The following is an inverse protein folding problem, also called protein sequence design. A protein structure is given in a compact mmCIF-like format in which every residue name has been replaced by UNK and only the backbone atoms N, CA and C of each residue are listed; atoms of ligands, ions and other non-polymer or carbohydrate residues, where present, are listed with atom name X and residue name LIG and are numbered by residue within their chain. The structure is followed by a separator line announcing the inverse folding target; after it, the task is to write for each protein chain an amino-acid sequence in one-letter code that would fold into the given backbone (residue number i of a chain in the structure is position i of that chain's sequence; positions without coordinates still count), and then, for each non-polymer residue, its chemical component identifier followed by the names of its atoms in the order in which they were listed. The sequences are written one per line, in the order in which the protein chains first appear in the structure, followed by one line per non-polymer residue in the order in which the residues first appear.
data_IF_232688268668
#
_entry.id   IF_232688268668
#
_cell.length_a   1.000
_cell.length_b   1.000
_cell.length_c   1.000
_cell.angle_alpha   90.00
_cell.angle_beta   90.00
_cell.angle_gamma   90.00
#
_symmetry.space_group_name_H-M   'P 1'
#
loop_
_entity.id
_entity.type
_entity.pdbx_description
1 polymer ?
#
# COMPACT_ATOMS: atom_id res chain seq x y z
N UNK A 1 18.89 5.45 -11.23
CA UNK A 1 18.40 4.81 -12.03
C UNK A 1 17.77 3.47 -11.45
N UNK A 2 16.12 3.73 -10.75
CA UNK A 2 15.63 3.15 -9.67
C UNK A 2 14.82 3.86 -8.89
N UNK A 3 14.00 3.60 -8.10
CA UNK A 3 13.21 4.26 -6.89
C UNK A 3 14.72 5.07 -6.16
N UNK A 4 13.84 6.68 -6.50
CA UNK A 4 14.70 7.86 -5.12
C UNK A 4 14.51 7.55 -3.70
N UNK A 5 15.97 7.01 -3.25
CA UNK A 5 15.44 6.88 -1.30
C UNK A 5 15.73 8.53 -0.68
N UNK A 6 15.77 8.07 0.54
CA UNK A 6 14.50 9.38 1.41
C UNK A 6 15.89 10.96 1.30
N UNK A 7 17.30 10.16 0.92
CA UNK A 7 18.00 11.52 0.86
C UNK A 7 17.80 12.20 -0.54
N UNK A 8 17.43 11.17 -1.89
CA UNK A 8 17.05 12.14 -2.86
C UNK A 8 15.61 12.91 -2.64
N UNK A 9 14.97 12.00 -1.98
CA UNK A 9 13.52 12.27 -1.48
C UNK A 9 13.26 14.35 -1.20
N UNK A 10 14.08 14.12 -0.04
CA UNK A 10 14.55 15.30 0.61
C UNK A 10 15.16 16.65 -0.29
N UNK A 11 16.16 16.05 -1.15
CA UNK A 11 16.39 17.18 -2.12
C UNK A 11 14.99 17.86 -2.87
N UNK A 12 14.22 16.75 -3.60
CA UNK A 12 12.98 16.91 -3.65
C UNK A 12 11.88 17.95 -2.98
N UNK A 13 11.97 17.96 -1.67
CA UNK A 13 11.72 18.82 -1.00
C UNK A 13 12.20 20.06 -0.88
N UNK A 14 11.69 21.09 -0.72
CA UNK A 14 12.29 22.58 -1.14
C UNK A 14 12.43 23.15 -1.96
N UNK A 15 12.57 22.45 -3.35
CA UNK A 15 12.43 22.99 -4.74
C UNK A 15 11.61 22.12 -5.09
N UNK A 16 10.47 20.95 -5.63
CA UNK A 16 9.57 20.68 -6.23
C UNK A 16 8.41 20.27 -5.27
N UNK A 17 9.04 19.95 -4.22
CA UNK A 17 7.90 19.52 -3.09
C UNK A 17 7.73 20.35 -2.54
N UNK A 18 6.85 21.27 -1.76
CA UNK A 18 7.30 22.41 -0.82
C UNK A 18 5.72 22.36 -0.02
N UNK A 19 6.24 22.77 1.39
CA UNK A 19 4.98 22.45 2.35
C UNK A 19 4.59 21.33 2.75
N UNK A 20 5.60 20.25 2.40
CA UNK A 20 5.33 18.97 2.84
C UNK A 20 6.65 18.67 3.51
N UNK A 21 6.38 18.61 5.17
CA UNK A 21 7.75 18.31 6.04
C UNK A 21 8.67 16.90 5.66
N UNK A 22 9.36 16.91 6.09
CA UNK A 22 10.48 15.90 6.60
C UNK A 22 9.73 14.21 7.18
N UNK A 23 8.31 14.76 8.38
CA UNK A 23 7.85 13.46 8.97
C UNK A 23 7.25 12.85 7.94
N UNK A 24 7.01 13.19 7.12
CA UNK A 24 6.23 13.03 5.54
C UNK A 24 7.13 11.66 5.09
N UNK A 25 8.59 11.94 5.21
CA UNK A 25 9.91 11.01 4.07
C UNK A 25 9.80 9.56 4.89
N UNK A 26 9.58 8.82 4.01
CA UNK A 26 9.36 7.01 4.00
C UNK A 26 11.07 7.11 3.59
N UNK A 27 11.91 5.75 3.35
CA UNK A 27 12.80 5.37 3.28
C UNK A 27 12.96 5.26 1.59
N UNK A 28 11.99 4.84 0.74
CA UNK A 28 11.63 5.59 -0.46
C UNK A 28 9.84 6.06 -0.86
N UNK A 29 9.51 6.47 -0.38
CA UNK A 29 8.27 7.00 -0.92
C UNK A 29 8.38 8.40 -0.09
N UNK A 30 6.94 9.18 -0.54
CA UNK A 30 6.76 10.73 0.60
C UNK A 30 5.34 10.22 0.88
N UNK A 31 4.86 10.59 1.63
CA UNK A 31 3.33 9.93 2.18
C UNK A 31 2.96 11.22 1.49
N UNK A 32 1.19 11.67 1.43
CA UNK A 32 0.94 12.45 0.45
C UNK A 32 0.14 13.28 1.60
N UNK A 33 0.01 14.04 2.26
CA UNK A 33 -1.09 15.07 3.03
C UNK A 33 -2.17 15.32 2.33
N UNK A 34 -3.54 15.10 3.45
CA UNK A 34 -4.48 15.38 2.95
C UNK A 34 -4.34 17.04 3.84
N UNK A 35 -4.91 18.40 2.42
CA UNK A 35 -5.30 19.28 3.12
C UNK A 35 -6.71 19.29 3.80
N UNK A 36 -7.31 20.61 4.71
CA UNK A 36 -8.68 20.58 5.08
C UNK A 36 -9.46 21.07 3.61
N UNK A 37 -9.44 21.31 2.08
CA UNK A 37 -10.49 20.79 1.32
C UNK A 37 -10.80 19.73 0.67
N UNK A 38 -11.91 19.50 0.96
CA UNK A 38 -12.92 18.36 0.96
C UNK A 38 -14.03 18.50 0.33
N UNK A 39 -14.44 17.93 -0.18
CA UNK A 39 -15.59 17.92 -1.20
C UNK A 39 -16.23 16.12 -1.39
N UNK A 40 -17.67 16.31 -1.19
CA UNK A 40 -18.48 15.08 -1.77
C UNK A 40 -18.80 15.15 -3.31
N UNK A 41 -18.53 13.79 -4.06
CA UNK A 41 -18.98 13.63 -5.41
C UNK A 41 -20.03 13.08 -5.32
N UNK A 42 -20.35 13.11 -6.31
CA UNK A 42 -21.92 12.67 -7.44
C UNK A 42 -21.58 11.26 -8.14
N UNK A 43 -20.21 11.45 -9.26
CA UNK A 43 -19.72 11.02 -9.69
C UNK A 43 -18.35 10.63 -9.74
N UNK A 44 -17.65 9.36 -10.26
CA UNK A 44 -15.91 9.98 -9.97
C UNK A 44 -15.49 10.14 -11.52
N UNK A 45 -14.52 10.25 -11.71
CA UNK A 45 -13.99 11.14 -12.76
C UNK A 45 -12.18 10.76 -13.42
N UNK A 46 -11.98 10.94 -14.50
CA UNK A 46 -10.37 10.67 -14.53
C UNK A 46 -10.22 12.01 -15.43
N UNK A 47 -8.79 12.71 -14.61
CA UNK A 47 -8.67 14.11 -15.43
C UNK A 47 -8.09 13.72 -17.24
N UNK A 48 -8.80 14.70 -17.54
CA UNK A 48 -8.47 14.10 -19.04
C UNK A 48 -6.63 15.41 -19.67
N UNK A 49 -6.09 15.38 -20.20
CA UNK A 49 -5.18 15.89 -20.58
C UNK A 49 -5.20 17.53 -20.64
N UNK A 50 -5.05 17.86 -20.23
CA UNK A 50 -4.53 19.42 -20.10
C UNK A 50 -5.76 20.20 -19.75
N UNK A 51 -6.88 19.36 -18.74
CA UNK A 51 -7.99 19.69 -17.59
C UNK A 51 -7.55 20.00 -16.41
N UNK A 52 -7.38 20.73 -15.78
CA UNK A 52 -7.45 21.16 -14.66
C UNK A 52 -8.73 20.25 -13.54
N UNK A 53 -8.35 19.78 -12.15
CA UNK A 53 -9.13 18.96 -11.88
C UNK A 53 -10.13 19.54 -11.39
N UNK A 54 -10.44 20.89 -10.89
CA UNK A 54 -10.94 21.84 -10.73
C UNK A 54 -12.56 22.27 -11.81
N UNK A 55 -11.61 21.95 -12.97
CA UNK A 55 -12.50 22.34 -14.19
C UNK A 55 -13.72 21.34 -14.37
N UNK A 56 -13.84 20.22 -13.48
CA UNK A 56 -14.52 18.95 -13.57
C UNK A 56 -15.79 19.43 -12.59
N UNK A 57 -15.66 20.28 -11.78
CA UNK A 57 -16.45 20.51 -10.37
C UNK A 57 -18.16 20.33 -10.59
N UNK A 58 -18.17 21.14 -11.71
CA UNK A 58 -19.62 20.94 -12.27
C UNK A 58 -20.27 19.89 -12.50
N UNK A 59 -19.23 19.18 -13.60
CA UNK A 59 -19.28 17.52 -14.01
C UNK A 59 -20.04 16.85 -13.21
N UNK A 60 -19.06 16.74 -12.28
CA UNK A 60 -19.26 15.61 -11.14
C UNK A 60 -20.07 16.04 -10.08
N UNK A 61 -20.27 17.17 -9.67
CA UNK A 61 -21.73 17.65 -8.74
C UNK A 61 -20.87 17.69 -6.87
N UNK A 62 -19.79 18.75 -7.43
CA UNK A 62 -18.87 18.64 -6.03
C UNK A 62 -20.26 19.31 -4.74
N UNK A 63 -19.47 18.79 -3.52
CA UNK A 63 -20.33 19.41 -2.25
C UNK A 63 -19.64 19.28 -1.45
N UNK A 64 -19.43 20.81 -0.92
CA UNK A 64 -18.46 21.20 0.23
C UNK A 64 -18.07 19.87 1.62
N UNK A 65 -17.44 19.59 1.64
CA UNK A 65 -17.45 18.18 3.12
C UNK A 65 -16.67 19.14 4.40
N UNK A 66 -16.55 18.70 5.04
CA UNK A 66 -16.21 19.43 6.82
C UNK A 66 -15.66 17.79 7.19
N UNK A 67 -14.21 17.59 7.27
CA UNK A 67 -13.67 16.37 7.31
C UNK A 67 -13.81 15.77 9.19
N UNK A 68 -14.06 17.20 9.82
CA UNK A 68 -14.59 16.75 11.11
C UNK A 68 -15.80 15.77 11.00
N UNK A 69 -16.51 15.43 9.94
CA UNK A 69 -18.13 14.39 9.79
C UNK A 69 -17.20 13.19 9.21
N UNK A 70 -17.55 11.93 9.50
CA UNK A 70 -17.38 10.72 8.83
C UNK A 70 -17.85 11.01 7.37
N UNK A 71 -16.32 10.02 6.59
CA UNK A 71 -16.78 9.60 5.17
C UNK A 71 -18.18 8.50 5.15
N UNK A 72 -18.82 8.99 4.15
CA UNK A 72 -19.77 7.55 4.72
C UNK A 72 -19.37 6.55 3.55
N UNK A 73 -19.86 5.29 4.12
CA UNK A 73 -19.66 4.31 3.25
C UNK A 73 -19.87 4.05 1.71
N UNK A 74 -19.21 3.77 1.00
CA UNK A 74 -19.93 3.69 -0.70
C UNK A 74 -19.67 5.07 -1.36
N UNK A 75 -20.02 6.10 -0.35
CA UNK A 75 -19.54 7.57 -1.10
C UNK A 75 -18.43 8.47 -1.53
N UNK A 76 -18.43 8.43 -2.15
CA UNK A 76 -16.68 9.11 -2.98
C UNK A 76 -16.16 10.67 -2.41
N UNK A 77 -15.59 11.06 -1.95
CA UNK A 77 -14.98 12.20 -1.60
C UNK A 77 -13.77 12.58 -2.43
N UNK A 78 -13.66 13.99 -2.16
CA UNK A 78 -12.30 14.63 -3.46
C UNK A 78 -11.66 15.28 -2.02
N UNK A 79 -10.22 15.09 -1.53
CA UNK A 79 -10.01 15.81 -0.73
C UNK A 79 -8.48 16.17 -1.06
N UNK A 80 -8.26 17.58 -1.28
CA UNK A 80 -6.48 18.24 -1.71
C UNK A 80 -5.64 17.72 -0.89
N UNK A 81 -4.67 17.35 -2.10
CA UNK A 81 -3.16 17.37 -1.42
C UNK A 81 -2.82 18.25 -0.64
N UNK A 82 -2.32 18.44 0.60
CA UNK A 82 -1.82 19.65 0.94
C UNK A 82 -0.51 20.14 0.54
N UNK A 83 0.45 21.06 0.56
CA UNK A 83 1.44 21.98 -0.32
C UNK A 83 1.12 22.00 -1.31
N UNK A 84 2.63 22.02 -2.15
CA UNK A 84 2.37 21.96 -3.94
C UNK A 84 3.20 21.07 -4.02
N UNK A 85 3.43 20.33 -5.34
CA UNK A 85 3.36 18.91 -5.57
C UNK A 85 3.77 19.58 -7.39
N UNK A 86 5.27 18.90 -7.42
CA UNK A 86 5.87 19.02 -8.66
C UNK A 86 6.70 18.29 -9.02
N UNK A 87 7.54 18.00 -10.47
CA UNK A 87 8.42 16.87 -10.18
C UNK A 87 9.71 16.99 -11.55
N UNK A 88 11.15 17.41 -11.18
CA UNK A 88 11.98 17.41 -12.38
C UNK A 88 11.20 16.87 -13.44
N UNK A 89 12.09 17.23 -14.84
CA UNK A 89 12.22 16.54 -16.10
C UNK A 89 12.84 15.16 -15.79
N UNK A 90 13.52 15.11 -15.12
CA UNK A 90 14.48 13.75 -14.70
C UNK A 90 13.77 12.08 -14.40
N UNK A 91 12.70 12.98 -13.72
CA UNK A 91 11.60 11.69 -12.68
C UNK A 91 10.21 12.18 -12.64
N UNK A 92 9.85 10.80 -12.22
CA UNK A 92 8.31 10.65 -12.40
C UNK A 92 7.76 10.22 -11.00
N UNK A 93 6.42 9.83 -10.74
CA UNK A 93 5.75 9.02 -9.28
C UNK A 93 4.95 8.47 -9.62
N UNK A 94 4.67 7.29 -9.09
CA UNK A 94 3.69 6.74 -8.80
C UNK A 94 2.92 6.38 -6.89
N UNK A 95 1.25 6.53 -6.85
CA UNK A 95 0.73 6.53 -5.74
C UNK A 95 0.75 5.25 -5.27
N UNK A 96 0.41 5.00 -4.41
CA UNK A 96 -0.02 3.68 -3.91
C UNK A 96 -1.36 4.17 -2.39
N UNK A 97 -2.12 3.07 -2.07
CA UNK A 97 -2.62 3.25 -0.98
C UNK A 97 -1.51 3.02 0.22
N UNK A 98 -1.42 3.42 1.43
CA UNK A 98 -0.61 2.77 2.63
C UNK A 98 -1.81 2.10 3.15
N UNK A 99 -0.47 1.14 3.54
CA UNK A 99 -1.01 0.24 4.57
C UNK A 99 -2.30 0.02 5.45
N UNK A 100 -1.89 1.22 5.81
CA UNK A 100 -3.02 1.46 6.92
C UNK A 100 -4.63 1.51 6.28
N UNK A 101 -4.44 2.32 5.25
CA UNK A 101 -5.50 2.58 4.45
C UNK A 101 -6.31 1.45 3.84
N UNK A 102 -5.49 0.32 3.33
CA UNK A 102 -5.77 -1.11 3.32
C UNK A 102 -6.45 -1.65 4.34
N UNK A 103 -5.79 -1.88 5.12
CA UNK A 103 -6.45 -2.69 6.01
C UNK A 103 -7.58 -1.91 6.60
N UNK A 104 -8.23 -0.99 6.26
CA UNK A 104 -9.58 -0.70 6.52
C UNK A 104 -10.52 -0.77 5.66
N UNK A 105 -10.08 -0.88 4.81
CA UNK A 105 -11.13 -0.76 2.90
C UNK A 105 -11.15 0.49 2.75
N UNK A 106 -9.64 1.63 2.96
CA UNK A 106 -10.33 2.51 2.22
C UNK A 106 -9.80 2.66 0.99
N UNK A 107 -10.94 2.64 -0.15
CA UNK A 107 -10.11 3.05 -1.88
C UNK A 107 -9.82 4.33 -1.52
N UNK A 108 -8.39 4.64 -1.61
CA UNK A 108 -7.94 5.51 -2.65
C UNK A 108 -7.18 5.70 -3.53
N UNK A 109 -7.65 7.15 -4.55
CA UNK A 109 -6.41 7.19 -6.09
C UNK A 109 -6.19 8.88 -5.53
N UNK A 110 -4.79 8.67 -6.30
CA UNK A 110 -4.57 10.12 -6.81
C UNK A 110 -4.76 10.58 -8.02
N UNK A 111 -5.03 11.82 -8.00
CA UNK A 111 -5.53 12.68 -9.37
C UNK A 111 -4.25 14.07 -9.27
N UNK A 112 -4.02 13.86 -10.40
CA UNK A 112 -3.22 14.92 -10.80
C UNK A 112 -3.49 15.93 -12.15
N UNK A 113 -3.44 17.38 -11.92
CA UNK A 113 -4.04 18.04 -13.02
C UNK A 113 -3.73 17.62 -14.10
N UNK A 114 -4.40 17.41 -14.97
CA UNK A 114 -3.81 17.32 -16.95
C UNK A 114 -3.39 15.73 -17.03
N UNK A 115 -3.73 14.72 -15.86
CA UNK A 115 -3.27 13.96 -16.26
C UNK A 115 -4.35 12.25 -16.54
N UNK A 116 -4.55 12.01 -17.38
CA UNK A 116 -5.28 11.02 -17.94
C UNK A 116 -4.91 9.47 -17.40
N UNK A 117 -4.58 9.63 -15.55
CA UNK A 117 -4.05 8.39 -15.26
C UNK A 117 -4.32 8.34 -13.56
N UNK A 118 -5.01 7.22 -13.02
CA UNK A 118 -4.71 7.80 -11.29
C UNK A 118 -3.53 7.28 -11.09
N UNK A 119 -3.09 7.85 -9.46
CA UNK A 119 -1.74 7.18 -8.96
C UNK A 119 -0.79 7.77 -10.25
N UNK A 120 -0.37 8.44 -11.07
CA UNK A 120 0.59 8.60 -11.69
C UNK A 120 0.70 10.34 -11.53
N UNK A 121 2.05 10.80 -11.74
CA UNK A 121 2.67 11.77 -11.78
C UNK A 121 3.68 11.76 -12.68
N UNK A 122 3.67 12.72 -14.60
CA UNK A 122 4.46 12.50 -15.16
C UNK A 122 6.02 13.65 -15.04
N UNK A 123 7.33 13.43 -15.77
CA UNK A 123 8.33 14.03 -15.46
C UNK A 123 7.90 15.34 -16.40
N UNK A 124 8.68 16.16 -14.50
CA UNK A 124 8.13 18.23 -15.21
C UNK A 124 7.03 17.87 -15.19
N UNK A 125 6.29 17.50 -14.31
CA UNK A 125 4.47 17.70 -14.07
C UNK A 125 4.61 18.81 -13.04
N UNK A 126 3.36 20.04 -12.76
CA UNK A 126 3.59 20.70 -11.68
C UNK A 126 1.68 20.98 -11.83
N UNK A 127 1.28 20.64 -10.83
CA UNK A 127 -0.46 21.45 -10.58
C UNK A 127 -0.42 20.91 -9.40
N UNK A 128 -1.93 20.87 -8.98
CA UNK A 128 -2.67 20.36 -8.00
C UNK A 128 -2.96 18.77 -7.96
N UNK A 129 -2.57 18.10 -7.14
CA UNK A 129 -3.10 16.62 -6.65
C UNK A 129 -4.26 16.47 -5.67
N UNK A 130 -5.01 15.46 -5.90
CA UNK A 130 -6.05 15.38 -5.17
C UNK A 130 -6.61 13.97 -4.59
N UNK A 131 -6.61 13.43 -3.83
CA UNK A 131 -7.31 12.10 -3.34
C UNK A 131 -8.46 12.14 -3.21
N UNK A 132 -8.85 10.94 -4.35
CA UNK A 132 -10.57 10.04 -4.62
C UNK A 132 -9.66 9.31 -3.31
N UNK A 133 -11.38 9.42 -2.48
CA UNK A 133 -11.42 8.87 -1.00
C UNK A 133 -12.67 7.96 -0.78
N UNK A 134 -12.89 7.06 -0.69
CA UNK A 134 -14.12 6.18 -0.17
C UNK A 134 -14.15 5.15 0.40
N UNK A 135 -14.24 4.89 1.75
CA UNK A 135 -14.84 3.80 2.82
C UNK A 135 -15.47 2.87 2.27
N UNK A 136 -14.79 1.71 2.04
CA UNK A 136 -15.92 0.62 1.43
C UNK A 136 -16.36 -0.27 2.67
N UNK A 137 -16.17 -0.27 3.97
CA UNK A 137 -16.35 -1.48 4.90
C UNK A 137 -16.99 -0.74 6.04
N UNK A 138 -16.55 0.45 6.40
CA UNK A 138 -17.32 1.20 7.70
C UNK A 138 -16.76 2.75 7.21
N UNK A 139 -17.73 3.69 8.03
CA UNK A 139 -17.48 5.24 7.78
C UNK A 139 -16.33 5.27 8.93
N UNK A 140 -15.34 6.44 7.76
CA UNK A 140 -13.98 6.70 8.22
C UNK A 140 -14.53 7.92 8.61
N UNK A 141 -13.19 8.87 10.14
CA UNK A 141 -12.88 9.97 9.96
C UNK A 141 -11.37 10.41 9.78
N UNK A 142 -11.08 11.07 8.81
CA UNK A 142 -10.18 11.71 8.40
C UNK A 142 -9.67 13.11 8.81
N UNK A 143 -8.62 13.80 8.76
CA UNK A 143 -8.15 14.96 9.44
C UNK A 143 -6.90 15.53 8.50
N UNK A 144 -6.78 16.67 8.50
CA UNK A 144 -6.10 17.39 8.04
C UNK A 144 -4.54 16.75 8.48
N UNK A 145 -3.81 16.83 7.07
CA UNK A 145 -2.07 16.61 7.83
C UNK A 145 -2.41 14.85 7.86
N UNK A 146 -3.09 13.94 7.66
CA UNK A 146 -3.24 12.65 7.25
C UNK A 146 -2.64 12.09 6.04
N UNK A 147 -1.93 10.93 5.57
CA UNK A 147 -1.71 10.66 4.81
C UNK A 147 -2.96 9.24 4.59
N UNK A 148 -3.58 8.88 3.58
CA UNK A 148 -3.68 7.47 2.84
C UNK A 148 -3.13 7.17 1.54
N UNK A 149 -2.05 7.88 1.08
CA UNK A 149 -1.53 7.46 0.20
C UNK A 149 0.34 7.82 0.15
N UNK A 150 0.64 7.39 -0.32
CA UNK A 150 2.29 7.97 -0.55
C UNK A 150 2.66 7.20 -2.15
N UNK A 151 3.61 8.10 -2.25
CA UNK A 151 4.22 8.24 -4.06
C UNK A 151 5.77 8.06 -3.91
N UNK A 152 6.08 7.10 -4.77
CA UNK A 152 7.20 6.72 -5.05
C UNK A 152 7.62 7.57 -6.53
N UNK A 153 9.25 7.36 -6.07
CA UNK A 153 9.70 8.32 -7.15
C UNK A 153 10.61 7.82 -8.00
N UNK A 154 10.72 7.87 -9.19
CA UNK A 154 11.97 6.94 -9.96
C UNK A 154 12.45 8.29 -11.13
N UNK A 155 13.88 7.89 -11.47
CA UNK A 155 14.42 8.41 -12.49
C UNK A 155 13.91 7.25 -13.99
N UNK A 156 14.09 6.14 -13.23
CA UNK A 156 13.97 5.19 -13.97
C UNK A 156 13.70 3.91 -13.22
N UNK A 157 12.19 3.36 -13.69
CA UNK A 157 11.82 2.20 -12.67
C UNK A 157 11.88 0.76 -13.37
N UNK A 158 13.16 0.18 -12.60
CA UNK A 158 13.68 -1.22 -13.49
C UNK A 158 13.56 -2.38 -11.76
N UNK A 159 12.76 -2.93 -12.38
CA UNK A 159 12.78 -4.49 -11.57
C UNK A 159 13.96 -5.44 -11.89
N UNK A 160 14.36 -6.22 -10.99
CA UNK A 160 15.64 -7.31 -11.23
C UNK A 160 15.01 -8.25 -12.38
N UNK A 161 16.07 -8.51 -13.03
CA UNK A 161 16.47 -9.85 -13.80
C UNK A 161 16.39 -10.35 -13.28
N UNK A 162 16.15 -11.81 -13.49
CA UNK A 162 16.20 -13.17 -12.95
C UNK A 162 17.88 -13.57 -12.62
N UNK A 163 18.36 -13.08 -13.11
CA UNK A 163 20.31 -13.27 -12.89
C UNK A 163 20.06 -12.20 -11.50
N UNK A 164 19.65 -11.10 -11.63
CA UNK A 164 20.13 -10.43 -10.43
C UNK A 164 18.91 -10.88 -9.38
N UNK A 165 18.42 -11.39 -9.46
CA UNK A 165 17.17 -11.80 -8.53
C UNK A 165 17.98 -13.23 -7.75
N UNK A 166 18.78 -13.85 -8.54
CA UNK A 166 19.10 -15.01 -8.21
C UNK A 166 20.32 -14.58 -7.39
N UNK A 167 21.34 -13.78 -7.91
CA UNK A 167 22.45 -12.54 -6.38
C UNK A 167 21.93 -11.77 -5.50
N UNK A 168 20.66 -12.00 -5.52
CA UNK A 168 20.28 -10.86 -4.34
C UNK A 168 19.50 -11.98 -3.40
N UNK A 169 18.85 -13.17 -3.88
CA UNK A 169 18.68 -14.49 -3.02
C UNK A 169 19.74 -15.06 -2.16
N UNK A 170 20.94 -15.54 -3.06
CA UNK A 170 22.48 -15.80 -2.87
C UNK A 170 23.03 -14.68 -1.82
N UNK A 171 22.93 -13.78 -1.90
CA UNK A 171 23.26 -12.76 -1.50
C UNK A 171 22.90 -12.43 0.32
N UNK A 172 21.82 -12.44 0.00
CA UNK A 172 20.49 -11.87 1.52
C UNK A 172 20.14 -12.60 1.78
N UNK A 173 19.26 -13.40 1.02
CA UNK A 173 18.26 -14.51 1.44
C UNK A 173 16.68 -13.25 1.08
N UNK A 174 15.88 -13.40 0.18
CA UNK A 174 14.79 -12.64 -0.28
C UNK A 174 13.37 -13.25 0.31
N UNK A 175 13.23 -14.31 0.72
CA UNK A 175 12.39 -15.15 0.96
C UNK A 175 12.69 -16.33 1.98
N UNK A 176 12.35 -16.45 3.38
CA UNK A 176 11.89 -17.62 4.25
C UNK A 176 10.82 -18.22 4.07
N UNK A 177 10.75 -19.37 4.59
CA UNK A 177 9.46 -20.33 4.93
C UNK A 177 9.28 -20.03 6.46
N UNK A 178 8.41 -20.32 6.94
CA UNK A 178 7.44 -20.21 8.32
C UNK A 178 8.62 -20.64 9.34
N UNK A 179 9.42 -21.41 8.99
CA UNK A 179 10.52 -21.87 10.49
C UNK A 179 11.70 -21.02 10.26
N UNK A 180 11.49 -19.59 9.20
CA UNK A 180 12.68 -18.85 9.53
C UNK A 180 14.10 -19.46 8.11
N UNK A 181 13.72 -20.44 8.02
CA UNK A 181 15.21 -21.23 6.71
C UNK A 181 14.88 -20.25 5.32
N UNK A 182 16.13 -19.92 4.95
CA UNK A 182 15.95 -19.15 3.50
C UNK A 182 15.73 -20.17 2.67
N UNK A 183 14.80 -19.76 1.86
CA UNK A 183 14.58 -19.88 0.07
C UNK A 183 15.28 -20.09 -0.71
N UNK A 184 16.08 -20.95 -0.96
CA UNK A 184 17.15 -21.35 -2.06
C UNK A 184 16.81 -20.94 -3.44
N UNK A 185 17.26 -20.01 -4.35
CA UNK A 185 16.72 -19.55 -5.56
C UNK A 185 15.67 -21.11 -6.78
N UNK A 186 16.78 -21.95 -6.30
CA UNK A 186 15.76 -22.91 -7.12
C UNK A 186 14.64 -23.41 -6.79
N UNK A 187 14.32 -23.04 -5.53
CA UNK A 187 12.99 -23.73 -5.04
C UNK A 187 12.39 -22.45 -4.98
N UNK A 188 12.14 -21.34 -5.40
CA UNK A 188 11.87 -20.07 -5.68
C UNK A 188 10.40 -20.25 -6.66
N UNK A 189 9.35 -20.17 -6.38
CA UNK A 189 8.11 -19.61 -7.24
C UNK A 189 8.27 -18.94 -8.31
N UNK A 190 9.37 -18.44 -8.78
CA UNK A 190 9.51 -17.26 -10.21
C UNK A 190 8.92 -17.74 -11.67
N UNK A 191 8.18 -16.29 -11.79
CA UNK A 191 7.33 -16.58 -12.72
C UNK A 191 7.70 -15.37 -13.94
N UNK A 192 8.10 -15.21 -14.63
CA UNK A 192 8.66 -13.76 -15.43
C UNK A 192 9.78 -13.29 -14.09
N UNK A 193 9.08 -11.85 -14.30
CA UNK A 193 10.41 -10.85 -13.23
C UNK A 193 9.69 -11.38 -11.75
N UNK A 194 8.38 -11.89 -11.37
CA UNK A 194 7.74 -11.72 -10.16
C UNK A 194 7.84 -13.00 -9.34
N UNK A 195 8.24 -13.26 -8.46
CA UNK A 195 7.77 -13.98 -7.02
C UNK A 195 6.30 -14.48 -6.73
N UNK A 196 6.14 -15.98 -6.70
CA UNK A 196 4.58 -16.30 -6.09
C UNK A 196 4.32 -16.02 -5.03
N UNK A 197 3.78 -15.72 -4.26
CA UNK A 197 2.93 -15.83 -2.52
C UNK A 197 2.33 -16.16 -2.16
N UNK A 198 2.06 -17.63 -1.59
CA UNK A 198 1.21 -18.56 -1.03
C UNK A 198 0.23 -17.77 0.09
N UNK A 199 -1.09 -18.20 0.52
CA UNK A 199 -1.48 -17.87 1.38
C UNK A 199 -1.33 -19.05 2.45
N UNK A 200 -0.93 -18.73 3.57
CA UNK A 200 -0.94 -19.01 4.97
C UNK A 200 -2.30 -19.82 5.45
N UNK A 201 -2.98 -20.51 5.69
CA UNK A 201 -4.15 -20.85 6.61
C UNK A 201 -3.82 -22.06 7.40
N UNK A 202 -4.23 -21.67 8.75
CA UNK A 202 -4.52 -22.31 9.23
C UNK A 202 -5.04 -22.02 10.64
N UNK A 203 -4.54 -22.06 12.21
CA UNK A 203 -5.32 -21.67 13.27
C UNK A 203 -5.55 -19.67 13.59
N UNK A 204 -4.17 -19.52 12.73
CA UNK A 204 -4.61 -17.73 12.83
C UNK A 204 -4.72 -17.27 11.27
N UNK A 205 -5.58 -17.59 10.85
CA UNK A 205 -5.54 -17.67 9.53
C UNK A 205 -6.19 -15.54 8.93
N UNK A 206 -6.74 -15.14 9.68
CA UNK A 206 -7.19 -13.99 9.62
C UNK A 206 -8.03 -13.00 10.31
N UNK A 207 -8.81 -11.66 9.46
CA UNK A 207 -9.92 -11.38 10.06
C UNK A 207 -10.90 -11.26 9.29
N UNK A 208 -11.99 -11.68 9.26
CA UNK A 208 -13.07 -10.54 8.42
C UNK A 208 -13.81 -9.58 9.07
N UNK A 209 -14.08 -8.41 8.11
CA UNK A 209 -14.24 -7.47 8.26
C UNK A 209 -16.11 -7.77 8.18
N UNK A 210 -16.92 -7.43 9.36
CA UNK A 210 -18.45 -7.68 9.35
C UNK A 210 -18.71 -6.08 9.33
N UNK A 211 -19.00 -5.52 8.04
CA UNK A 211 -19.45 -4.05 7.95
C UNK A 211 -20.02 -3.70 9.21
N UNK A 212 -19.76 -2.69 9.82
CA UNK A 212 -20.05 -1.84 11.08
C UNK A 212 -20.25 -0.16 10.64
N UNK A 213 -21.14 0.29 11.81
CA UNK A 213 -21.83 1.64 11.77
C UNK A 213 -20.78 2.45 12.19
N UNK A 214 -20.04 1.74 13.45
CA UNK A 214 -18.86 2.79 13.93
C UNK A 214 -17.92 3.42 12.93
N UNK A 215 -18.38 5.06 13.20
CA UNK A 215 -16.95 5.21 12.22
C UNK A 215 -15.81 4.99 12.92
N UNK A 216 -14.20 5.32 12.27
CA UNK A 216 -13.43 4.85 12.41
C UNK A 216 -12.39 5.87 12.75
N UNK A 217 -11.96 7.02 13.36
CA UNK A 217 -11.19 7.83 13.49
C UNK A 217 -10.09 7.28 12.53
N UNK A 218 -9.32 7.87 11.69
CA UNK A 218 -7.90 7.47 11.25
C UNK A 218 -7.15 8.32 12.04
N UNK A 219 -6.74 9.52 12.90
CA UNK A 219 -6.23 10.28 13.78
C UNK A 219 -6.01 9.45 14.82
N UNK A 220 -6.93 8.54 14.93
CA UNK A 220 -7.01 8.13 16.54
C UNK A 220 -5.88 6.48 16.59
N UNK A 221 -4.77 6.62 16.50
CA UNK A 221 -4.14 5.36 16.71
C UNK A 221 -4.07 4.78 18.16
N UNK A 222 -3.57 3.52 17.84
CA UNK A 222 -4.29 2.45 19.25
C UNK A 222 -5.37 2.71 19.61
N UNK A 223 -6.31 3.06 19.43
CA UNK A 223 -7.58 3.46 20.18
C UNK A 223 -8.59 2.04 20.11
N UNK A 224 -9.42 2.18 18.83
CA UNK A 224 -10.44 1.42 18.54
C UNK A 224 -10.15 0.55 18.86
N UNK A 225 -11.49 -0.47 19.18
CA UNK A 225 -11.69 -1.91 19.91
C UNK A 225 -11.69 -2.86 18.63
N UNK A 226 -10.76 -3.90 17.98
CA UNK A 226 -10.74 -4.71 16.76
C UNK A 226 -12.32 -5.51 16.65
N UNK A 227 -12.32 -6.04 17.40
CA UNK A 227 -13.91 -6.64 17.76
C UNK A 227 -14.92 -5.98 17.16
N UNK A 228 -14.84 -4.16 16.86
CA UNK A 228 -15.86 -2.92 17.05
C UNK A 228 -15.76 -3.37 15.33
N UNK A 229 -15.21 -3.90 14.63
CA UNK A 229 -15.08 -3.67 13.23
C UNK A 229 -14.88 -5.05 12.67
N UNK A 230 -13.78 -6.20 13.05
CA UNK A 230 -13.23 -7.19 12.58
C UNK A 230 -13.56 -8.70 13.40
N UNK A 231 -13.83 -9.75 13.05
CA UNK A 231 -14.29 -10.89 13.85
C UNK A 231 -12.69 -12.01 13.00
N UNK A 232 -11.99 -12.44 14.42
CA UNK A 232 -10.69 -13.09 13.95
C UNK A 232 -11.56 -14.62 13.12
N UNK A 233 -10.47 -14.96 12.24
CA UNK A 233 -11.26 -16.28 11.52
C UNK A 233 -9.82 -17.33 11.81
N UNK A 234 -10.48 -18.62 11.91
CA UNK A 234 -9.31 -19.85 12.13
C UNK A 234 -10.08 -20.72 11.12
N UNK A 235 -8.94 -21.28 10.53
CA UNK A 235 -9.12 -22.54 9.38
C UNK A 235 -7.95 -23.68 9.69
N UNK A 236 -8.36 -24.17 11.37
CA UNK A 236 -7.61 -25.53 11.71
C UNK A 236 -6.88 -26.60 10.50
N UNK A 237 -8.09 -26.78 9.68
CA UNK A 237 -8.06 -28.45 9.08
C UNK A 237 -7.52 -27.56 7.70
N UNK A 238 -7.18 -26.80 7.29
CA UNK A 238 -6.00 -25.99 6.34
C UNK A 238 -7.09 -25.15 4.94
N UNK A 239 -7.91 -25.42 5.30
CA UNK A 239 -9.49 -24.77 4.42
C UNK A 239 -10.32 -23.87 4.75
N UNK A 240 -10.44 -22.79 4.23
CA UNK A 240 -11.32 -22.09 4.70
C UNK A 240 -12.24 -21.11 3.43
N UNK A 241 -14.02 -21.22 3.51
CA UNK A 241 -14.70 -20.19 2.34
C UNK A 241 -14.87 -19.21 2.43
N UNK A 242 -13.39 -18.19 1.63
CA UNK A 242 -13.71 -16.82 1.70
C UNK A 242 -15.71 -16.38 0.68
N UNK A 243 -16.33 -15.65 1.44
CA UNK A 243 -17.45 -14.98 1.20
C UNK A 243 -17.17 -14.03 -0.17
N UNK A 244 -18.03 -13.96 -1.23
CA UNK A 244 -18.29 -12.96 -2.14
C UNK A 244 -18.31 -11.72 -1.38
N UNK A 245 -18.15 -10.53 -2.29
CA UNK A 245 -17.62 -9.52 -1.19
C UNK A 245 -17.31 -9.10 -0.26
N UNK A 246 -16.94 -9.86 0.92
CA UNK A 246 -16.58 -9.71 2.21
C UNK A 246 -15.01 -9.10 1.67
N UNK A 247 -14.47 -8.79 2.99
CA UNK A 247 -13.24 -7.99 3.39
C UNK A 247 -12.65 -8.53 4.37
N UNK A 248 -11.33 -9.46 3.30
CA UNK A 248 -10.43 -9.73 4.60
C UNK A 248 -9.06 -9.53 4.92
N UNK A 249 -8.44 -9.63 6.01
CA UNK A 249 -6.98 -9.42 6.10
C UNK A 249 -6.52 -10.76 6.68
N UNK A 250 -5.73 -10.67 5.75
CA UNK A 250 -4.75 -12.57 5.68
C UNK A 250 -3.43 -12.03 5.66
N UNK A 251 -2.51 -13.25 5.76
CA UNK A 251 -1.39 -12.93 4.99
C UNK A 251 -0.33 -14.10 4.67
N UNK A 252 0.55 -13.87 3.92
CA UNK A 252 1.36 -14.78 3.24
C UNK A 252 1.92 -16.05 4.13
N UNK A 253 2.29 -17.67 3.51
CA UNK A 253 3.17 -18.00 4.07
C UNK A 253 4.72 -18.06 4.20
N UNK A 254 5.16 -17.59 3.24
CA UNK A 254 6.60 -17.07 3.04
C UNK A 254 6.86 -15.55 3.77
N UNK A 255 7.71 -15.79 3.92
CA UNK A 255 8.73 -14.25 4.60
C UNK A 255 9.27 -13.77 3.98
N UNK A 256 8.73 -12.20 3.73
CA UNK A 256 9.48 -11.46 2.35
C UNK A 256 10.61 -10.53 3.27
N UNK A 257 11.68 -10.63 2.78
CA UNK A 257 13.04 -9.46 3.08
C UNK A 257 13.07 -8.85 1.90
N UNK A 258 13.19 -7.29 1.69
CA UNK A 258 13.76 -5.86 1.02
C UNK A 258 15.00 -5.53 1.87
N UNK A 259 15.39 -6.09 0.70
CA UNK A 259 17.26 -5.38 1.71
C UNK A 259 17.75 -4.10 1.33
N UNK A 260 18.07 -3.47 1.88
CA UNK A 260 18.48 -1.82 1.27
C UNK A 260 18.77 -0.98 -0.07
N UNK A 261 19.31 -2.22 -0.66
CA UNK A 261 19.67 -1.90 -2.48
C UNK A 261 18.48 -2.28 -2.64
N UNK A 262 17.38 -2.52 -2.46
CA UNK A 262 16.28 -2.78 -2.93
C UNK A 262 14.82 -1.93 -2.76
N UNK A 263 13.63 -2.12 -3.34
CA UNK A 263 12.68 -2.09 -2.62
C UNK A 263 11.32 -3.22 -3.51
N UNK A 264 10.21 -3.23 -2.41
CA UNK A 264 9.78 -4.17 -3.96
C UNK A 264 7.96 -4.00 -3.41
N UNK A 265 7.16 -4.00 -4.68
CA UNK A 265 6.27 -3.84 -4.96
C UNK A 265 5.17 -5.45 -5.12
N UNK A 266 4.07 -5.19 -4.34
CA UNK A 266 3.26 -6.78 -4.48
C UNK A 266 2.06 -6.06 -5.51
N UNK A 267 1.73 -7.04 -6.07
CA UNK A 267 1.03 -7.22 -7.28
C UNK A 267 -0.12 -7.94 -7.17
N UNK A 268 -1.39 -8.07 -8.08
CA UNK A 268 -2.56 -8.72 -8.27
C UNK A 268 -1.30 -10.23 -8.69
N UNK A 269 -2.32 -11.21 -8.59
CA UNK A 269 -2.02 -12.72 -9.41
C UNK A 269 -2.59 -11.97 -10.68
N UNK A 270 -2.17 -13.11 -11.78
CA UNK A 270 -3.46 -13.53 -12.89
C UNK A 270 -4.82 -13.72 -12.39
N UNK A 271 -5.77 -13.11 -12.96
CA UNK A 271 -7.14 -13.63 -12.54
C UNK A 271 -7.45 -15.11 -12.70
N UNK A 272 -6.54 -15.86 -13.73
CA UNK A 272 -6.85 -17.05 -13.99
C UNK A 272 -6.08 -18.59 -12.57
N UNK A 273 -5.50 -17.55 -12.20
CA UNK A 273 -4.78 -18.14 -10.52
C UNK A 273 -6.22 -17.94 -9.31
N UNK A 274 -7.08 -17.56 -9.76
CA UNK A 274 -7.96 -17.00 -8.61
C UNK A 274 -9.15 -15.90 -8.77
N UNK A 275 -10.65 -15.78 -8.23
CA UNK A 275 -11.74 -14.95 -8.26
C UNK A 275 -11.78 -13.90 -6.94
N UNK A 276 -10.39 -13.26 -7.00
CA UNK A 276 -10.45 -12.27 -6.25
C UNK A 276 -9.93 -10.95 -6.43
N UNK A 277 -10.23 -10.07 -5.81
CA UNK A 277 -9.05 -8.71 -5.47
C UNK A 277 -7.92 -8.78 -4.11
N UNK A 278 -6.85 -8.32 -4.50
CA UNK A 278 -5.93 -8.05 -3.49
C UNK A 278 -5.99 -6.56 -3.43
N UNK A 279 -6.97 -5.74 -2.74
CA UNK A 279 -7.22 -4.72 -2.92
C UNK A 279 -6.07 -3.57 -2.72
N UNK A 280 -4.93 -3.40 -2.34
CA UNK A 280 -3.64 -3.05 -1.63
C UNK A 280 -2.77 -3.63 -2.36
N UNK A 281 -2.32 -3.93 -3.60
CA UNK A 281 -1.35 -4.10 -3.87
C UNK A 281 -0.15 -2.78 -3.63
N UNK A 282 0.30 -3.03 -3.01
CA UNK A 282 1.49 -1.49 -2.19
C UNK A 282 2.83 -2.09 -2.19
N UNK A 283 3.59 -0.70 -2.11
CA UNK A 283 4.75 -1.00 -1.67
C UNK A 283 5.53 -1.16 -0.23
N UNK A 284 6.58 -2.40 -0.64
CA UNK A 284 7.37 -2.77 0.82
C UNK A 284 8.90 -1.55 0.42
N UNK A 285 9.46 -1.03 1.79
CA UNK A 285 10.14 -0.27 1.50
C UNK A 285 11.88 -0.74 1.96
N UNK A 286 12.71 -0.28 1.39
CA UNK A 286 14.05 -1.05 1.69
C UNK A 286 13.71 -1.25 3.12
N UNK A 287 14.44 -2.37 3.61
CA UNK A 287 15.02 -2.58 4.66
C UNK A 287 13.85 -3.55 5.63
N UNK A 288 12.95 -3.72 4.94
CA UNK A 288 11.67 -4.53 5.56
C UNK A 288 11.75 -5.84 5.59
N UNK A 289 12.40 -6.13 7.24
CA UNK A 289 12.09 -7.47 7.23
C UNK A 289 13.83 -7.86 7.35
N UNK A 290 14.70 -7.48 7.62
CA UNK A 290 16.12 -7.02 7.28
C UNK A 290 16.77 -6.62 8.73
N UNK A 291 16.16 -6.27 9.59
CA UNK A 291 16.85 -5.53 10.56
C UNK A 291 18.12 -4.81 10.77
N UNK A 292 19.10 -4.72 11.53
CA UNK A 292 20.27 -3.96 11.08
C UNK A 292 21.36 -4.55 10.07
N UNK A 293 21.32 -5.62 10.16
CA UNK A 293 23.12 -6.66 9.43
C UNK A 293 21.82 -7.42 8.64
N UNK A 294 20.79 -7.50 8.31
CA UNK A 294 20.14 -8.95 7.80
C UNK A 294 19.95 -10.08 8.72
N UNK A 295 19.54 -9.86 9.94
CA UNK A 295 19.45 -10.76 10.90
C UNK A 295 17.90 -11.34 11.14
N UNK A 296 17.06 -10.31 10.59
CA UNK A 296 15.82 -10.61 10.78
C UNK A 296 15.29 -11.38 9.33
N UNK A 297 14.75 -12.80 9.58
CA UNK A 297 14.49 -13.59 8.78
C UNK A 297 13.11 -13.23 7.42
N UNK A 298 13.23 -12.04 7.42
CA UNK A 298 11.66 -11.74 6.91
C UNK A 298 10.66 -11.04 7.62
N UNK A 299 9.82 -10.81 7.10
CA UNK A 299 8.60 -10.76 7.80
C UNK A 299 7.15 -11.41 6.69
N UNK A 300 6.03 -12.00 7.08
CA UNK A 300 5.03 -12.56 6.58
C UNK A 300 4.50 -11.12 5.86
N UNK A 301 3.80 -10.86 4.77
CA UNK A 301 3.24 -9.65 4.36
C UNK A 301 1.17 -9.70 4.50
N UNK A 302 0.84 -9.07 5.05
CA UNK A 302 -0.53 -8.87 5.07
C UNK A 302 -0.96 -8.93 3.98
N UNK A 303 -2.08 -9.33 3.61
CA UNK A 303 -3.44 -9.05 2.47
C UNK A 303 -4.50 -8.85 2.63
N UNK A 304 -4.95 -7.75 1.82
CA UNK A 304 -6.45 -7.52 1.34
C UNK A 304 -6.84 -8.16 0.14
N UNK A 305 -7.86 -9.17 1.00
CA UNK A 305 -8.86 -9.61 -0.15
C UNK A 305 -9.94 -9.70 -0.24
N UNK A 306 -10.71 -9.24 -0.95
CA UNK A 306 -11.83 -9.52 -1.58
C UNK A 306 -12.33 -10.07 -2.71
N UNK A 307 -12.69 -11.40 -2.16
CA UNK A 307 -13.46 -12.32 -2.72
C UNK A 307 -14.51 -11.82 -4.27
N UNK A 308 -14.85 -12.45 -5.62
CA UNK A 308 -15.85 -12.13 -6.75
C UNK A 308 -16.74 -12.95 -6.38
N UNK A 309 -16.09 -14.15 -5.90
CA UNK A 309 -17.32 -15.38 -6.01
C UNK A 309 -16.79 -15.98 -4.85
N UNK A 310 -17.73 -16.57 -3.88
CA UNK A 310 -17.12 -17.96 -2.71
C UNK A 310 -16.34 -18.47 -3.33
N UNK A 311 -15.17 -17.98 -2.52
CA UNK A 311 -14.02 -18.69 -3.07
C UNK A 311 -13.30 -19.39 -1.82
N UNK A 312 -13.07 -21.16 -1.86
CA UNK A 312 -12.34 -21.85 -0.74
C UNK A 312 -10.68 -22.05 -1.21
N UNK A 313 -9.85 -21.66 -0.22
CA UNK A 313 -8.90 -21.34 -0.12
C UNK A 313 -8.32 -22.70 0.77
N UNK A 314 -6.99 -23.05 0.42
CA UNK A 314 -6.36 -23.54 1.29
C UNK A 314 -4.68 -23.17 1.59
N UNK A 315 -3.99 -24.23 1.99
CA UNK A 315 -2.82 -23.78 2.83
C UNK A 315 -1.73 -23.78 1.53
N UNK A 316 -1.01 -22.75 1.46
CA UNK A 316 -0.06 -22.70 0.12
C UNK A 316 -1.02 -22.83 -1.63
N UNK A 317 -1.89 -22.13 -1.43
CA UNK A 317 -2.86 -21.28 -2.09
C UNK A 317 -2.10 -20.23 -2.83
N UNK A 318 -1.58 -20.07 -4.04
CA UNK A 318 -0.83 -18.70 -4.60
C UNK A 318 -1.77 -17.75 -4.26
N UNK A 319 -1.43 -16.66 -4.07
CA UNK A 319 -2.55 -15.44 -3.61
C UNK A 319 -1.90 -13.94 -4.35
N UNK A 320 -0.58 -13.72 -4.08
CA UNK A 320 0.09 -12.67 -4.43
C UNK A 320 1.11 -12.67 -5.57
N UNK A 321 1.70 -11.70 -6.45
CA UNK A 321 3.45 -11.73 -6.93
C UNK A 321 3.78 -10.39 -6.11
N UNK A 322 5.04 -11.04 -5.60
CA UNK A 322 6.40 -9.61 -5.44
C UNK A 322 7.03 -9.65 -6.35
N UNK A 323 7.17 -8.31 -7.06
CA UNK A 323 8.22 -7.92 -7.90
C UNK A 323 9.56 -7.16 -6.69
N UNK A 324 10.73 -7.25 -6.92
CA UNK A 324 11.52 -6.26 -6.57
C UNK A 324 12.33 -5.40 -7.72
N UNK A 325 12.32 -4.39 -7.24
CA UNK A 325 12.60 -2.95 -7.76
C UNK A 325 14.23 -2.84 -7.01
N UNK A 326 15.18 -1.96 -8.20
CA UNK A 326 16.76 -1.51 -7.78
C UNK A 326 15.77 -0.30 -7.05
N UNK A 327 16.84 0.70 -6.20
CA UNK A 327 16.90 1.72 -5.74
C UNK A 327 17.91 2.20 -6.68
N UNK A 328 18.38 3.37 -6.57
CA UNK A 328 18.72 4.48 -7.77
C UNK A 328 19.85 4.87 -6.87
N UNK A 329 20.22 4.43 -5.59
CA UNK A 329 21.20 4.36 -4.09
C UNK A 329 20.69 3.53 -2.49
N UNK A 330 21.57 3.13 -2.32
CA UNK A 330 21.05 2.71 -0.66
C UNK A 330 20.39 3.81 0.16
N UNK A 331 19.23 4.17 0.88
CA UNK A 331 18.66 4.81 1.58
C UNK A 331 19.67 5.06 3.35
N UNK A 332 19.44 6.55 3.44
CA UNK A 332 20.09 6.65 4.36
C UNK A 332 19.33 5.96 5.93
N UNK A 333 18.38 5.91 5.74
CA UNK A 333 17.78 5.32 6.73
C UNK A 333 16.32 4.33 6.26
N UNK A 334 16.96 2.75 6.83
CA UNK A 334 15.71 1.59 6.20
C UNK A 334 14.73 1.32 7.41
N UNK A 335 14.03 0.80 6.38
CA UNK A 335 12.50 0.71 7.09
C UNK A 335 12.35 0.23 9.05
N UNK A 336 13.53 -1.09 8.78
CA UNK A 336 13.66 -1.36 10.43
C UNK A 336 13.90 -0.62 11.33
N UNK A 337 14.87 0.42 11.19
CA UNK A 337 15.61 1.15 11.63
C UNK A 337 14.58 2.52 12.67
N UNK A 338 13.77 2.22 12.60
CA UNK A 338 12.68 3.46 12.68
C UNK A 338 11.28 2.73 13.18
N UNK A 339 10.80 2.90 14.70
CA UNK A 339 9.90 2.16 14.92
C UNK A 339 8.55 2.38 14.25
N UNK A 340 7.99 1.02 13.97
CA UNK A 340 6.62 0.70 13.11
C UNK A 340 5.64 -0.35 13.57
N UNK A 341 4.18 -0.31 13.75
CA UNK A 341 3.27 -1.35 14.03
C UNK A 341 3.34 -2.13 13.42
N UNK A 342 4.22 -2.73 12.60
CA UNK A 342 4.56 -3.86 11.36
C UNK A 342 5.58 -3.98 11.62
N UNK A 343 6.79 -3.96 12.18
CA UNK A 343 8.04 -5.14 12.78
C UNK A 343 7.67 -5.90 14.01
N UNK A 344 6.46 -6.60 14.39
CA UNK A 344 6.47 -7.22 14.83
C UNK A 344 5.36 -8.57 13.97
N UNK A 345 5.35 -8.09 12.92
CA UNK A 345 4.36 -8.47 12.46
C UNK A 345 4.50 -10.20 12.14
N UNK A 346 3.36 -11.50 12.97
CA UNK A 346 4.01 -12.79 11.97
C UNK A 346 2.97 -13.54 11.55
N UNK A 347 2.11 -12.72 11.19
CA UNK A 347 0.62 -12.89 10.28
C UNK A 347 -0.37 -11.73 10.47
N UNK A 348 -1.45 -12.24 9.89
CA UNK A 348 -2.22 -11.12 9.59
C UNK A 348 -2.19 -9.80 11.17
N UNK A 349 -2.30 -9.11 10.72
CA UNK A 349 -2.22 -7.94 11.63
C UNK A 349 -3.09 -6.34 11.17
N UNK A 350 -3.86 -6.27 11.95
CA UNK A 350 -4.79 -4.99 11.58
C UNK A 350 -3.84 -3.67 11.69
N UNK A 351 -4.76 -2.85 11.12
CA UNK A 351 -3.93 -1.04 10.84
C UNK A 351 -3.76 -0.65 12.31
N UNK A 352 -2.12 0.44 12.18
CA UNK A 352 -2.10 0.96 13.34
C UNK A 352 -3.38 1.33 14.39
N UNK A 353 -4.66 1.55 14.08
CA UNK A 353 -5.74 2.52 14.62
C UNK A 353 -6.08 1.65 15.73
N UNK A 354 -5.86 0.23 15.32
CA UNK A 354 -6.77 -0.43 16.48
C UNK A 354 -5.73 -1.24 17.74
N UNK A 355 -6.41 -1.40 19.17
CA UNK A 355 -5.86 -1.91 19.93
C UNK A 355 -5.12 -3.18 20.14
N UNK A 356 -4.10 -3.58 20.25
CA UNK A 356 -2.97 -4.25 20.33
C UNK A 356 -3.47 -5.50 21.24
#
# INVERSE_FOLDING_TARGET
MGVLPIQLLRNLQGEYITGVGDKFLNPASIDMPLSFEAFRLESVFLPEKNLKIRDMFDVVGVRAHDLANPLEVGVVYLIRVDGTWSLPKSAYGYANPKSSSGRVNLFCRLLADGVDMYDFIPKGWSGECWMLVRPDSFPIILHEGLSVAQLRVFDEKAFLSEMDMEVAVRRHGLLFDAVRRKIPFDELHLHGDSLYLTLAVGKNFGYECRGLHKPLDFGAIGTHNPADYFVPIEAPDGCYTLRKGNFYILSTSERVMVAPGHSAELRPIDPRLGEFRSHAAGYIDPGWGFGQNGEVCGRPITLEVIPHEDFTVRNGQRIARLRYERMSAEPDTNYDAAPSNYLVQEGPRLSKHFRT
#
